data_IF_711937990838
#
_entry.id   IF_711937990838
#
_cell.length_a   1.000
_cell.length_b   1.000
_cell.length_c   1.000
_cell.angle_alpha   90.00
_cell.angle_beta   90.00
_cell.angle_gamma   90.00
#
_symmetry.space_group_name_H-M   'P 1'
#
loop_
_entity.id
_entity.type
_entity.pdbx_description
1 polymer ?
#
# COMPACT_ATOMS: atom_id res chain seq x y z
N UNK A 1 16.98 -10.61 -2.90
CA UNK A 1 17.37 -9.79 -3.47
C UNK A 1 17.09 -8.15 -2.51
N UNK A 2 17.68 -6.83 -2.77
CA UNK A 2 18.03 -5.99 -2.09
C UNK A 2 16.11 -5.63 -1.39
N UNK A 3 15.81 -5.14 -0.20
CA UNK A 3 14.73 -4.98 0.21
C UNK A 3 14.75 -3.29 -0.51
N UNK A 4 13.40 -3.12 -1.28
CA UNK A 4 13.31 -1.80 -1.87
C UNK A 4 13.06 -0.54 -0.52
N UNK A 5 13.17 0.34 -0.46
CA UNK A 5 13.35 1.24 0.11
C UNK A 5 12.76 2.78 -0.37
N UNK A 6 11.25 3.10 0.25
CA UNK A 6 10.68 4.15 0.17
C UNK A 6 11.80 5.55 0.05
N UNK A 7 11.51 6.45 -1.08
CA UNK A 7 12.41 7.97 -1.18
C UNK A 7 11.49 9.03 -0.77
N UNK A 8 11.79 8.72 1.01
CA UNK A 8 10.58 9.26 1.65
C UNK A 8 10.74 11.16 1.70
N UNK A 9 12.41 11.48 1.36
CA UNK A 9 12.61 12.55 1.32
C UNK A 9 11.85 13.59 -0.06
N UNK A 10 11.64 12.41 -1.16
CA UNK A 10 10.91 12.87 -2.62
C UNK A 10 9.61 12.77 -2.12
N UNK A 11 8.64 12.14 -1.67
CA UNK A 11 7.80 12.26 -0.89
C UNK A 11 6.89 13.23 -0.44
N UNK A 12 8.15 13.55 0.90
CA UNK A 12 8.12 14.47 1.59
C UNK A 12 7.85 15.65 0.57
N UNK A 13 8.50 16.39 -0.22
CA UNK A 13 9.21 17.31 -0.82
C UNK A 13 7.55 17.98 -1.57
N UNK A 14 7.59 16.62 -2.32
CA UNK A 14 6.12 16.48 -2.94
C UNK A 14 5.04 17.00 -2.98
N UNK A 15 4.50 16.38 -1.34
CA UNK A 15 3.62 16.12 -0.71
C UNK A 15 3.49 17.95 0.35
N UNK A 16 4.33 17.88 0.74
CA UNK A 16 4.69 19.58 1.27
C UNK A 16 4.26 20.52 0.28
N UNK A 17 5.12 20.40 -0.98
CA UNK A 17 4.80 21.76 -1.76
C UNK A 17 3.48 21.67 -2.86
N UNK A 18 2.89 20.43 -2.93
CA UNK A 18 1.67 20.20 -3.83
C UNK A 18 0.22 20.40 -2.35
N UNK A 19 0.26 19.99 -1.20
CA UNK A 19 -0.55 20.56 -0.18
C UNK A 19 -1.23 22.04 -0.37
N UNK A 20 -0.99 23.19 -0.49
CA UNK A 20 -1.14 24.22 -0.48
C UNK A 20 -2.42 24.27 -2.02
N UNK A 21 -1.68 23.97 -3.06
CA UNK A 21 -2.75 23.57 -4.30
C UNK A 21 -3.80 22.45 -3.75
N UNK A 22 -4.18 22.30 -3.17
CA UNK A 22 -5.36 20.84 -2.64
C UNK A 22 -6.44 21.07 -1.43
N UNK A 23 -7.17 20.43 -1.49
CA UNK A 23 -8.41 20.34 -0.87
C UNK A 23 -8.66 19.65 0.10
N UNK A 24 -9.00 19.04 1.06
CA UNK A 24 -9.32 17.83 2.47
C UNK A 24 -10.22 16.90 1.69
N UNK A 25 -9.95 15.67 1.24
CA UNK A 25 -10.92 14.81 1.13
C UNK A 25 -11.60 14.51 2.09
N UNK A 26 -11.67 13.94 3.98
CA UNK A 26 -12.05 14.24 4.65
C UNK A 26 -13.23 15.02 4.90
N UNK A 27 -14.66 14.79 5.34
CA UNK A 27 -15.44 15.08 6.27
C UNK A 27 -15.46 14.83 7.85
N UNK A 28 -15.74 15.57 8.70
CA UNK A 28 -15.60 15.57 9.89
C UNK A 28 -15.88 14.03 10.95
N UNK A 29 -16.00 13.05 9.93
CA UNK A 29 -16.79 11.58 10.20
C UNK A 29 -14.88 10.69 10.55
N UNK A 30 -15.06 9.49 10.75
CA UNK A 30 -14.17 8.68 11.04
C UNK A 30 -14.05 8.22 9.50
N UNK A 31 -12.49 8.47 9.39
CA UNK A 31 -11.93 7.74 8.11
C UNK A 31 -12.16 6.23 7.75
N UNK A 32 -12.12 5.80 8.69
CA UNK A 32 -12.03 4.37 8.73
C UNK A 32 -12.86 3.58 7.65
N UNK A 33 -11.96 2.83 6.75
CA UNK A 33 -12.94 1.85 5.24
C UNK A 33 -13.89 3.01 4.74
N UNK A 34 -13.38 4.56 4.90
CA UNK A 34 -14.18 5.10 3.46
C UNK A 34 -13.51 4.75 2.29
N UNK A 35 -14.35 4.41 0.97
CA UNK A 35 -13.83 4.40 0.33
C UNK A 35 -14.11 5.43 -1.11
N UNK A 36 -12.99 5.68 -1.33
CA UNK A 36 -12.38 7.15 -2.41
C UNK A 36 -12.82 6.58 -3.74
N UNK A 37 -14.10 6.16 -4.54
CA UNK A 37 -14.03 5.57 -6.06
C UNK A 37 -13.33 6.77 -6.48
N UNK A 38 -12.46 6.45 -7.31
CA UNK A 38 -11.46 6.85 -8.21
C UNK A 38 -12.74 7.12 -9.57
N UNK A 39 -13.35 8.07 -9.84
CA UNK A 39 -14.45 8.54 -10.87
C UNK A 39 -13.37 8.75 -12.30
N UNK A 40 -13.84 8.37 -13.61
CA UNK A 40 -13.40 8.48 -14.68
C UNK A 40 -12.09 9.27 -14.68
N UNK A 41 -12.80 10.84 -14.39
CA UNK A 41 -11.86 11.51 -14.32
C UNK A 41 -10.25 11.30 -13.81
N UNK A 42 -9.70 11.03 -14.95
CA UNK A 42 -8.03 11.07 -15.42
C UNK A 42 -7.12 12.15 -14.71
N UNK A 43 -8.07 12.88 -13.64
CA UNK A 43 -7.79 14.27 -13.07
C UNK A 43 -7.00 14.68 -11.93
N UNK A 44 -7.03 14.03 -10.75
CA UNK A 44 -6.82 13.84 -9.28
C UNK A 44 -5.98 13.05 -8.99
N UNK A 45 -4.86 13.71 -8.09
CA UNK A 45 -3.88 13.62 -7.02
C UNK A 45 -4.26 13.13 -6.35
N UNK A 46 -3.72 12.53 -5.03
CA UNK A 46 -4.19 12.56 -3.86
C UNK A 46 -3.29 12.18 -2.98
N UNK A 47 -2.68 13.11 -1.98
CA UNK A 47 -1.69 13.45 -0.96
C UNK A 47 -2.41 12.72 0.33
N UNK A 48 -1.40 12.06 0.71
CA UNK A 48 -1.40 11.39 2.15
C UNK A 48 -0.58 12.24 2.67
N UNK A 49 -1.24 12.80 3.78
CA UNK A 49 -0.48 13.58 4.89
C UNK A 49 -0.36 12.70 5.79
N UNK A 50 -1.18 12.45 6.26
CA UNK A 50 -0.96 11.64 8.19
C UNK A 50 -2.10 9.60 7.62
N UNK A 51 -1.30 8.95 8.19
CA UNK A 51 -2.46 7.72 7.80
C UNK A 51 -1.73 7.03 7.39
N UNK A 52 -2.55 5.72 6.79
CA UNK A 52 -2.25 4.66 6.19
C UNK A 52 -3.33 4.54 5.02
N UNK A 53 -3.41 3.93 4.05
CA UNK A 53 -4.57 3.90 3.47
C UNK A 53 -4.33 2.54 2.34
N UNK A 54 -5.13 1.72 2.00
CA UNK A 54 -5.46 0.21 1.52
C UNK A 54 -5.79 0.99 0.06
N UNK A 55 -4.83 0.39 -1.12
CA UNK A 55 -5.33 0.23 -2.58
C UNK A 55 -5.52 -0.96 -3.07
N UNK A 56 -6.74 -0.60 -3.15
CA UNK A 56 -7.44 -2.14 -3.59
C UNK A 56 -8.03 -1.97 -4.93
N UNK A 57 -8.07 -3.44 -5.30
CA UNK A 57 -7.71 -3.78 -7.02
C UNK A 57 -9.24 -3.71 -6.84
N UNK A 58 -9.86 -3.26 -8.52
CA UNK A 58 -11.14 -3.55 -9.12
C UNK A 58 -11.23 -4.67 -9.78
N UNK A 59 -12.54 -5.38 -9.42
CA UNK A 59 -12.45 -6.30 -10.26
C UNK A 59 -12.89 -7.64 -8.66
N UNK A 60 -11.93 -7.56 -7.84
CA UNK A 60 -11.29 -8.47 -6.85
C UNK A 60 -11.65 -8.00 -5.50
N UNK A 61 -11.23 -6.74 -5.57
CA UNK A 61 -11.34 -5.91 -3.80
C UNK A 61 -9.93 -6.43 -3.34
N UNK A 62 -9.18 -7.48 -3.74
CA UNK A 62 -7.93 -7.30 -3.36
C UNK A 62 -7.01 -6.38 -2.81
N UNK A 63 -6.47 -6.17 -2.02
CA UNK A 63 -5.78 -4.87 -1.05
C UNK A 63 -4.28 -5.03 -1.86
N UNK A 64 -3.89 -4.46 -3.09
CA UNK A 64 -2.52 -4.82 -3.54
C UNK A 64 -2.02 -4.10 -2.91
N UNK A 65 -1.58 -2.64 -2.24
CA UNK A 65 -0.82 -2.29 -1.31
C UNK A 65 -1.16 -1.61 -0.18
N UNK A 66 -0.58 -1.86 0.78
CA UNK A 66 -1.38 -0.62 2.36
C UNK A 66 0.23 0.43 2.27
N UNK A 67 -0.43 1.98 2.10
CA UNK A 67 1.20 2.71 2.13
C UNK A 67 0.83 3.81 2.93
N UNK A 68 1.47 3.68 3.44
CA UNK A 68 1.98 4.97 4.61
C UNK A 68 2.29 6.20 4.48
N UNK A 69 1.61 7.50 4.86
CA UNK A 69 2.59 8.68 4.97
C UNK A 69 3.80 9.07 5.00
N UNK A 70 4.32 9.62 4.41
CA UNK A 70 3.50 10.46 3.22
C UNK A 70 3.95 10.13 2.14
N UNK A 71 2.66 10.02 1.29
CA UNK A 71 2.57 9.30 -0.47
C UNK A 71 1.23 10.25 -0.85
N UNK A 72 2.02 9.84 -2.20
CA UNK A 72 1.19 10.22 -3.60
C UNK A 72 0.19 9.26 -4.04
N UNK A 73 -1.03 9.35 -4.48
CA UNK A 73 -1.67 8.35 -5.38
C UNK A 73 -2.00 8.95 -6.42
N UNK A 74 -2.51 8.53 -7.63
CA UNK A 74 -2.89 8.61 -8.84
C UNK A 74 -2.27 8.76 -10.01
N UNK A 75 -1.02 8.56 -9.86
CA UNK A 75 0.35 8.44 -10.76
C UNK A 75 -0.02 7.54 -11.65
N UNK A 76 -0.95 6.54 -11.59
CA UNK A 76 -1.25 5.65 -12.43
C UNK A 76 -2.34 5.70 -13.45
N UNK A 77 -2.69 6.92 -13.56
CA UNK A 77 -3.98 7.75 -14.25
C UNK A 77 -3.20 8.26 -15.47
N UNK A 78 -2.90 7.35 -16.13
CA UNK A 78 -2.31 7.67 -17.90
C UNK A 78 -3.46 7.64 -18.68
N UNK A 79 -3.40 9.06 -19.61
CA UNK A 79 -4.99 9.27 -20.38
C UNK A 79 -5.19 8.08 -21.34
N UNK A 80 -6.39 7.71 -21.16
CA UNK A 80 -6.50 6.17 -22.27
C UNK A 80 -6.76 5.08 -21.54
N UNK A 81 -5.80 4.94 -20.26
CA UNK A 81 -6.31 3.78 -18.92
C UNK A 81 -7.06 4.06 -18.66
N UNK A 82 -7.91 2.49 -17.81
CA UNK A 82 -8.75 2.18 -16.93
C UNK A 82 -8.80 3.10 -15.45
N UNK A 83 -9.50 3.10 -14.89
CA UNK A 83 -9.19 2.73 -13.38
C UNK A 83 -9.14 1.66 -12.92
N UNK A 84 -7.87 0.80 -12.30
CA UNK A 84 -8.14 0.10 -11.17
C UNK A 84 -7.79 -0.52 -10.33
N UNK A 85 -8.15 0.94 -9.53
CA UNK A 85 -8.03 0.43 -7.80
C UNK A 85 -9.11 1.82 -7.28
N UNK A 86 -9.35 1.04 -5.84
CA UNK A 86 -9.91 2.25 -5.37
C UNK A 86 -9.29 2.33 -4.18
N UNK A 87 -9.55 3.76 -3.21
CA UNK A 87 -8.49 3.95 -1.88
C UNK A 87 -9.30 3.36 -0.91
N UNK A 88 -9.08 2.69 -0.26
CA UNK A 88 -9.79 2.43 1.26
C UNK A 88 -9.12 3.50 2.27
N UNK A 89 -9.67 4.29 3.36
CA UNK A 89 -8.83 5.38 4.20
C UNK A 89 -8.76 4.33 5.61
N UNK A 90 -7.27 4.63 5.99
CA UNK A 90 -7.57 4.23 7.23
C UNK A 90 -7.94 4.84 8.42
N UNK A 91 -8.03 4.94 10.16
CA UNK A 91 -8.71 5.53 10.73
C UNK A 91 -7.08 6.21 11.02
N UNK A 92 -8.16 8.06 11.10
CA UNK A 92 -7.78 8.89 11.25
C UNK A 92 -6.67 9.84 10.60
N UNK A 93 -7.05 9.39 9.16
CA UNK A 93 -6.52 9.69 7.83
C UNK A 93 -6.45 11.04 7.06
N UNK A 94 -5.71 11.47 7.12
CA UNK A 94 -5.45 13.18 6.33
C UNK A 94 -5.32 12.88 5.06
N UNK A 95 -6.15 13.00 4.04
CA UNK A 95 -5.59 13.02 2.48
C UNK A 95 -6.46 14.38 1.84
N UNK A 96 -5.67 14.86 1.04
CA UNK A 96 -6.50 15.73 0.34
C UNK A 96 -5.84 15.35 -1.49
N UNK A 97 -7.09 16.16 -2.14
CA UNK A 97 -6.93 16.10 -3.33
C UNK A 97 -6.68 17.35 -4.29
N UNK A 98 -6.22 17.14 -5.30
CA UNK A 98 -5.94 18.21 -6.62
C UNK A 98 -6.03 18.04 -7.78
N UNK A 99 -6.03 18.53 -8.89
CA UNK A 99 -6.61 18.28 -9.80
C UNK A 99 -4.92 18.25 -10.69
N UNK A 100 -5.00 17.12 -11.49
CA UNK A 100 -3.80 16.39 -11.85
C UNK A 100 -2.89 17.81 -13.01
N UNK A 101 -3.93 18.68 -13.38
CA UNK A 101 -2.90 19.72 -14.22
C UNK A 101 -2.19 20.36 -13.41
N UNK A 102 -3.73 21.05 -11.77
CA UNK A 102 -2.65 22.00 -11.14
C UNK A 102 -1.23 21.35 -10.59
N UNK A 103 -1.63 19.78 -10.35
CA UNK A 103 -0.34 19.14 -9.94
C UNK A 103 0.85 19.42 -10.47
N UNK A 104 0.52 18.53 -11.99
CA UNK A 104 1.54 18.90 -12.62
C UNK A 104 2.47 20.66 -12.86
N UNK A 105 1.65 21.20 -13.02
CA UNK A 105 2.16 22.81 -13.21
C UNK A 105 2.87 23.06 -11.92
N UNK A 106 2.19 22.65 -10.54
CA UNK A 106 3.27 22.83 -9.04
C UNK A 106 4.38 22.28 -9.65
N UNK A 107 4.75 20.64 -10.03
CA UNK A 107 5.73 20.10 -9.72
C UNK A 107 6.68 21.14 -10.85
N UNK A 108 6.31 21.35 -12.01
CA UNK A 108 7.24 22.00 -13.00
C UNK A 108 7.83 23.26 -12.43
N UNK A 109 6.47 23.98 -11.62
CA UNK A 109 6.68 26.00 -11.22
C UNK A 109 8.03 25.45 -10.63
N UNK A 110 8.22 24.42 -9.27
CA UNK A 110 8.81 24.24 -8.29
C UNK A 110 10.16 23.07 -8.57
N UNK A 111 10.35 23.17 -9.68
CA UNK A 111 11.26 22.36 -10.28
C UNK A 111 11.26 20.62 -9.47
N UNK A 112 10.47 19.88 -9.27
CA UNK A 112 10.27 18.61 -8.16
C UNK A 112 10.15 17.73 -9.64
N UNK A 113 11.21 17.59 -10.68
CA UNK A 113 11.18 16.09 -11.84
C UNK A 113 11.98 15.25 -11.26
N UNK A 114 12.83 15.66 -10.42
CA UNK A 114 13.70 14.91 -10.09
C UNK A 114 13.12 14.07 -8.73
N UNK A 115 12.32 14.49 -7.93
CA UNK A 115 11.67 13.75 -6.83
C UNK A 115 10.54 13.08 -7.43
N UNK A 116 9.84 13.75 -8.42
CA UNK A 116 8.70 12.94 -9.35
C UNK A 116 9.48 11.74 -9.85
N UNK A 117 10.27 11.69 -10.16
CA UNK A 117 11.00 10.31 -11.40
C UNK A 117 11.15 9.64 -10.16
N UNK A 118 12.05 9.85 -8.93
CA UNK A 118 12.18 8.98 -7.72
C UNK A 118 10.73 8.17 -7.08
N UNK A 119 9.92 8.96 -7.28
CA UNK A 119 8.61 8.59 -7.19
C UNK A 119 8.33 7.62 -7.74
N UNK A 120 7.95 8.13 -9.24
CA UNK A 120 7.37 7.15 -10.16
C UNK A 120 8.34 5.67 -9.95
N UNK A 121 9.83 6.03 -10.30
CA UNK A 121 10.85 5.32 -10.21
C UNK A 121 10.65 4.17 -8.96
N UNK A 122 10.35 4.42 -7.97
CA UNK A 122 9.96 3.59 -6.92
C UNK A 122 8.72 2.71 -7.01
N UNK A 123 7.54 3.25 -7.02
CA UNK A 123 6.28 2.51 -7.58
C UNK A 123 6.44 1.59 -8.79
N UNK A 124 7.16 1.94 -9.52
CA UNK A 124 7.42 0.86 -10.78
C UNK A 124 8.02 -0.05 -9.74
N UNK A 125 9.12 -0.15 -9.29
CA UNK A 125 9.96 -1.04 -8.46
C UNK A 125 9.03 -2.05 -7.35
N UNK A 126 8.30 -1.11 -7.17
CA UNK A 126 7.43 -1.86 -5.98
C UNK A 126 6.45 -2.72 -6.70
N UNK A 127 5.92 -2.41 -7.81
CA UNK A 127 4.85 -3.13 -8.40
C UNK A 127 5.22 -4.00 -9.15
N UNK A 128 7.05 -4.48 -9.84
CA UNK A 128 7.71 -5.66 -10.35
C UNK A 128 7.92 -6.36 -9.04
N UNK A 129 8.20 -6.05 -7.93
CA UNK A 129 8.57 -6.62 -7.26
C UNK A 129 7.64 -7.61 -6.59
N UNK A 130 6.23 -7.15 -6.49
CA UNK A 130 4.93 -7.49 -6.02
C UNK A 130 4.71 -8.62 -6.90
N UNK A 131 4.76 -8.30 -8.08
CA UNK A 131 4.65 -9.59 -9.28
C UNK A 131 4.88 -10.44 -9.10
N UNK A 132 6.57 -10.62 -9.01
CA UNK A 132 6.97 -11.86 -8.99
C UNK A 132 6.59 -12.45 -7.40
N UNK A 133 6.70 -11.53 -6.45
CA UNK A 133 6.37 -12.23 -5.21
C UNK A 133 4.76 -13.25 -4.88
N UNK A 134 3.91 -12.73 -5.96
CA UNK A 134 2.27 -13.22 -6.08
C UNK A 134 2.12 -14.00 -6.96
N UNK A 135 2.38 -13.79 -8.19
CA UNK A 135 2.42 -14.75 -9.40
C UNK A 135 3.08 -16.04 -9.34
N UNK A 136 4.37 -15.95 -9.03
CA UNK A 136 5.36 -17.14 -9.63
C UNK A 136 5.49 -18.18 -8.43
N UNK A 137 4.37 -18.00 -7.32
CA UNK A 137 4.67 -18.73 -6.13
C UNK A 137 3.46 -19.67 -5.96
N UNK A 138 3.80 -20.89 -4.55
CA UNK A 138 2.76 -21.83 -4.20
C UNK A 138 2.18 -21.09 -3.08
N UNK A 139 1.17 -21.75 -2.73
CA UNK A 139 0.41 -20.98 -1.47
C UNK A 139 1.03 -20.74 -0.33
N UNK A 140 1.76 -21.71 -0.18
CA UNK A 140 2.71 -21.57 0.99
C UNK A 140 3.91 -20.09 1.30
N UNK A 141 4.42 -20.47 0.12
CA UNK A 141 5.57 -18.93 -0.80
C UNK A 141 4.70 -17.55 -0.36
N UNK A 142 3.77 -18.03 -1.30
CA UNK A 142 2.87 -16.67 -0.88
C UNK A 142 2.32 -15.94 0.17
N UNK A 143 1.86 -16.82 1.23
CA UNK A 143 1.45 -16.63 2.87
C UNK A 143 3.40 -16.22 3.47
N UNK A 144 4.18 -17.12 3.22
CA UNK A 144 5.55 -16.52 3.86
C UNK A 144 6.13 -15.20 3.08
N UNK A 145 5.71 -14.95 2.03
CA UNK A 145 6.20 -13.29 1.04
C UNK A 145 4.95 -12.41 2.09
N UNK A 146 3.40 -12.89 2.30
CA UNK A 146 2.66 -11.71 3.20
C UNK A 146 3.43 -11.45 4.74
N UNK A 147 3.57 -12.66 5.14
CA UNK A 147 4.10 -12.86 6.56
C UNK A 147 5.69 -11.45 6.69
N UNK A 148 6.59 -12.16 6.03
CA UNK A 148 7.64 -10.89 5.66
C UNK A 148 7.48 -9.56 5.34
N UNK A 149 6.20 -9.27 4.42
CA UNK A 149 5.78 -7.82 4.05
C UNK A 149 5.15 -7.43 5.69
N UNK A 150 4.30 -8.54 6.26
CA UNK A 150 3.55 -7.85 7.69
C UNK A 150 4.85 -7.21 8.85
N UNK A 151 5.59 -7.80 8.79
CA UNK A 151 6.65 -7.56 10.12
C UNK A 151 6.96 -6.38 9.88
N UNK A 152 7.44 -5.74 8.43
CA UNK A 152 7.93 -4.71 8.46
C UNK A 152 7.11 -3.67 8.23
N UNK A 153 5.88 -3.53 8.86
CA UNK A 153 4.63 -2.72 8.83
C UNK A 153 5.09 -1.93 10.00
N UNK A 154 4.40 -0.60 10.08
CA UNK A 154 4.28 0.19 11.64
C UNK A 154 3.60 -0.86 12.59
N UNK A 155 4.06 -0.55 13.78
CA UNK A 155 3.76 -1.18 15.19
C UNK A 155 2.20 -1.23 15.79
N UNK A 156 1.77 0.42 15.29
CA UNK A 156 0.58 0.47 15.38
C UNK A 156 -0.39 0.24 14.37
N UNK A 157 -0.11 -0.51 12.91
CA UNK A 157 -0.66 -1.05 12.10
C UNK A 157 -0.64 -2.79 12.18
N UNK A 158 0.75 -3.02 12.36
CA UNK A 158 0.68 -4.51 12.90
C UNK A 158 -0.72 -5.24 13.85
N UNK A 159 -0.91 -3.97 14.95
CA UNK A 159 -1.52 -4.30 16.02
C UNK A 159 -2.95 -4.40 15.95
N UNK A 160 -3.35 -3.70 15.24
CA UNK A 160 -4.71 -3.88 14.41
C UNK A 160 -5.24 -4.39 13.55
N UNK A 161 -4.30 -5.11 13.01
CA UNK A 161 -5.15 -6.15 11.83
C UNK A 161 -4.54 -7.97 12.15
N UNK A 162 -5.20 -9.10 12.30
CA UNK A 162 -4.85 -10.20 12.26
C UNK A 162 -3.95 -10.82 11.30
N UNK A 163 -3.36 -11.50 11.46
CA UNK A 163 -2.53 -12.03 10.57
C UNK A 163 -3.46 -13.00 9.39
N UNK A 164 -4.75 -13.58 9.65
CA UNK A 164 -5.58 -14.17 8.90
C UNK A 164 -6.21 -13.14 8.06
N UNK A 165 -6.72 -12.21 8.29
CA UNK A 165 -7.34 -10.90 7.75
C UNK A 165 -6.53 -10.20 6.76
N UNK A 166 -5.06 -9.87 7.41
CA UNK A 166 -4.24 -9.60 6.52
C UNK A 166 -4.00 -10.51 5.23
N UNK A 167 -3.75 -11.67 5.13
CA UNK A 167 -3.29 -12.55 4.15
C UNK A 167 -4.45 -12.39 3.57
N UNK A 168 -5.70 -12.69 4.00
CA UNK A 168 -7.15 -13.06 3.21
C UNK A 168 -7.23 -11.86 2.06
N UNK A 169 -6.94 -10.66 2.82
CA UNK A 169 -7.48 -9.09 2.03
C UNK A 169 -6.13 -9.42 0.78
N UNK A 170 -5.54 -10.43 0.51
CA UNK A 170 -4.26 -9.85 -0.21
C UNK A 170 -3.81 -10.69 -1.02
N UNK A 171 -4.93 -12.10 -0.90
CA UNK A 171 -4.42 -13.18 -2.29
C UNK A 171 -5.82 -13.92 -2.45
N UNK A 172 -5.46 -14.82 -3.31
CA UNK A 172 -6.27 -15.79 -3.86
C UNK A 172 -6.74 -17.03 -3.16
N UNK A 173 -6.48 -17.36 -1.66
CA UNK A 173 -6.51 -18.32 -0.89
C UNK A 173 -7.23 -18.40 -0.23
N UNK A 174 -7.91 -19.58 0.24
CA UNK A 174 -9.17 -19.90 0.75
C UNK A 174 -8.26 -19.87 2.05
N UNK A 175 -9.75 -19.54 3.25
CA UNK A 175 -9.46 -18.85 4.53
C UNK A 175 -8.41 -20.37 5.29
N UNK A 176 -9.47 -21.51 4.79
CA UNK A 176 -8.96 -23.06 5.25
C UNK A 176 -7.28 -23.26 5.05
N UNK A 177 -7.02 -22.70 3.67
CA UNK A 177 -5.87 -22.56 3.34
C UNK A 177 -4.55 -22.25 4.13
N UNK A 178 -4.98 -20.64 4.49
CA UNK A 178 -3.97 -20.03 4.83
C UNK A 178 -3.77 -20.42 6.13
N UNK A 179 -4.88 -20.89 6.80
CA UNK A 179 -4.89 -21.60 8.65
C UNK A 179 -3.76 -22.39 8.62
N UNK A 180 -4.00 -23.35 7.72
CA UNK A 180 -2.95 -25.01 7.56
C UNK A 180 -2.05 -24.47 7.55
N UNK A 181 -1.42 -23.80 6.58
CA UNK A 181 -0.09 -22.88 6.16
C UNK A 181 0.05 -22.22 7.24
N UNK A 182 -0.37 -21.21 8.68
CA UNK A 182 -0.13 -21.05 9.32
C UNK A 182 0.21 -21.61 10.43
N UNK A 183 -0.69 -22.76 10.68
CA UNK A 183 -0.69 -23.52 11.78
C UNK A 183 0.54 -24.60 11.95
N UNK A 184 0.83 -24.82 10.16
CA UNK A 184 2.23 -25.45 10.03
C UNK A 184 3.60 -24.46 10.60
N UNK A 185 3.87 -23.12 10.23
CA UNK A 185 4.94 -22.23 10.12
C UNK A 185 4.87 -22.39 11.50
N UNK A 186 3.94 -21.97 12.32
CA UNK A 186 3.81 -21.72 13.78
C UNK A 186 4.19 -23.25 14.72
N UNK A 187 3.98 -24.49 14.49
CA UNK A 187 4.59 -25.50 14.45
C UNK A 187 6.23 -25.79 14.29
N UNK A 188 6.53 -25.12 13.02
CA UNK A 188 7.83 -24.89 13.06
C UNK A 188 8.45 -24.00 13.23
N UNK A 189 7.97 -23.17 14.09
CA UNK A 189 8.87 -22.29 14.95
C UNK A 189 9.14 -21.09 14.07
N UNK A 190 8.94 -21.33 12.71
CA UNK A 190 9.14 -19.67 11.66
C UNK A 190 8.60 -18.25 12.35
N UNK A 191 7.46 -18.74 12.79
CA UNK A 191 6.62 -17.00 13.00
C UNK A 191 5.72 -17.35 14.77
N UNK A 192 5.71 -16.43 15.06
CA UNK A 192 4.89 -16.36 16.43
C UNK A 192 3.60 -15.13 16.33
N UNK A 193 2.59 -16.44 16.70
CA UNK A 193 1.62 -15.49 16.64
C UNK A 193 0.92 -15.32 18.17
N UNK A 194 0.74 -14.23 18.76
CA UNK A 194 -0.37 -14.23 20.28
C UNK A 194 -1.40 -13.35 19.63
N UNK A 195 -2.46 -14.25 20.09
CA UNK A 195 -3.58 -13.05 20.16
C UNK A 195 -4.67 -13.24 18.76
N UNK A 196 -3.98 -13.56 17.30
CA UNK A 196 -4.01 -13.49 16.04
C UNK A 196 -3.37 -12.17 15.93
N UNK A 197 -2.34 -12.00 16.16
CA UNK A 197 -1.37 -10.65 15.60
C UNK A 197 0.27 -11.42 15.50
N UNK A 198 0.63 -10.85 14.61
CA UNK A 198 1.86 -10.98 14.09
C UNK A 198 3.13 -10.74 15.35
N UNK A 199 3.47 -11.32 15.94
CA UNK A 199 4.61 -11.15 17.16
C UNK A 199 5.83 -11.21 16.48
N UNK A 200 6.55 -11.84 16.06
CA UNK A 200 7.93 -12.48 15.45
C UNK A 200 7.87 -12.97 14.03
N UNK A 201 8.68 -13.05 13.01
CA UNK A 201 8.76 -13.80 12.03
C UNK A 201 10.62 -14.27 12.35
N UNK A 202 10.58 -15.90 12.63
CA UNK A 202 11.93 -16.40 12.95
C UNK A 202 12.99 -16.58 11.34
N UNK A 203 12.63 -17.27 10.68
CA UNK A 203 13.49 -17.44 9.40
C UNK A 203 12.08 -17.77 8.84
N UNK A 204 11.68 -17.46 7.07
CA UNK A 204 10.96 -18.03 6.57
C UNK A 204 11.14 -18.52 5.20
N UNK A 205 10.78 -19.48 4.56
CA UNK A 205 11.52 -20.29 3.70
C UNK A 205 11.39 -19.20 2.35
N UNK A 206 10.85 -18.71 2.29
CA UNK A 206 10.66 -17.46 1.20
C UNK A 206 10.18 -15.79 1.75
N UNK A 207 10.61 -15.19 1.43
CA UNK A 207 10.78 -13.76 2.06
C UNK A 207 10.10 -12.81 0.59
N UNK A 208 9.50 -11.65 0.67
CA UNK A 208 9.12 -10.71 -0.09
C UNK A 208 10.11 -9.39 -0.09
N UNK A 209 10.49 -8.79 -1.54
CA UNK A 209 11.59 -7.84 -1.53
C UNK A 209 10.40 -6.72 -1.77
N UNK A 210 9.67 -6.22 -1.61
CA UNK A 210 8.48 -4.89 -1.95
C UNK A 210 8.21 -4.71 -0.74
#
# INVERSE_FOLDING_TARGET
MNKLIKPVNSFTKIVDTLLPYSESVSSEQPTQGTLIKVEREFAKFFLLEKGYVNIRRLGDDLIIATVFSPYVLGLSFYSGAEVYYSIELGPDCKIYQLPRISALGAIKKHDLYREWMRVVSYKMAFLYARDISIFRHGAKEIVCSLLSRLITLPDDFRENISVIKYIEQRCTLSRSCIQRILFSLKKDKHIEIIDGYLSKVNLLPTESHY
#
